data_IF_978970354244
#
_entry.id   IF_978970354244
#
_cell.length_a   1.000
_cell.length_b   1.000
_cell.length_c   1.000
_cell.angle_alpha   90.00
_cell.angle_beta   90.00
_cell.angle_gamma   90.00
#
_symmetry.space_group_name_H-M   'P 1'
#
loop_
_entity.id
_entity.type
_entity.pdbx_description
1 polymer ?
#
# COMPACT_ATOMS: atom_id res chain seq x y z
N UNK A 1 25.98 -10.38 25.32
CA UNK A 1 26.09 -10.95 24.60
C UNK A 1 24.62 -11.36 24.19
N UNK A 2 24.16 -10.99 23.95
CA UNK A 2 23.05 -12.49 23.01
C UNK A 2 23.33 -13.25 22.87
N UNK A 3 22.06 -14.54 23.37
CA UNK A 3 23.06 -15.91 22.58
C UNK A 3 22.70 -16.12 21.40
N UNK A 4 23.18 -16.45 20.84
CA UNK A 4 22.27 -16.60 19.24
C UNK A 4 21.45 -17.20 18.42
N UNK A 5 20.83 -17.77 19.74
CA UNK A 5 19.89 -18.54 19.92
C UNK A 5 18.26 -17.52 20.02
N UNK A 6 18.71 -16.63 20.93
CA UNK A 6 16.97 -15.71 20.99
C UNK A 6 17.13 -14.74 19.84
N UNK A 7 18.30 -14.22 19.16
CA UNK A 7 18.42 -13.36 18.09
C UNK A 7 17.42 -14.12 17.03
N UNK A 8 18.08 -15.93 16.66
CA UNK A 8 17.06 -16.57 15.85
C UNK A 8 16.11 -16.79 16.13
N UNK A 9 15.62 -16.94 17.57
CA UNK A 9 14.22 -16.86 18.05
C UNK A 9 12.87 -15.75 17.33
N UNK A 10 13.94 -14.69 18.03
CA UNK A 10 13.11 -13.33 17.49
C UNK A 10 12.85 -13.43 16.28
N UNK A 11 13.71 -13.46 15.07
CA UNK A 11 13.71 -13.42 14.20
C UNK A 11 12.69 -14.84 13.16
N UNK A 12 12.81 -16.18 14.09
CA UNK A 12 11.61 -17.45 13.47
C UNK A 12 10.30 -16.11 13.83
N UNK A 13 10.04 -15.56 15.05
CA UNK A 13 8.79 -15.28 16.10
C UNK A 13 8.24 -14.22 14.86
N UNK A 14 9.11 -13.19 14.45
CA UNK A 14 8.34 -12.13 13.40
C UNK A 14 8.09 -12.72 12.45
N UNK A 15 8.93 -13.25 11.81
CA UNK A 15 8.58 -13.62 10.42
C UNK A 15 7.50 -14.84 10.20
N UNK A 16 7.10 -15.45 11.39
CA UNK A 16 6.02 -16.52 11.19
C UNK A 16 5.01 -15.30 11.89
N UNK A 17 4.69 -14.55 12.35
CA UNK A 17 3.54 -13.22 12.44
C UNK A 17 3.46 -13.15 11.26
N UNK A 18 4.26 -12.42 10.73
CA UNK A 18 4.40 -11.90 9.02
C UNK A 18 3.88 -12.78 7.98
N UNK A 19 4.13 -13.94 8.18
CA UNK A 19 3.26 -14.87 7.34
C UNK A 19 2.10 -14.99 7.70
N UNK A 20 1.26 -15.64 8.58
CA UNK A 20 0.35 -15.42 9.06
C UNK A 20 -0.70 -14.05 8.79
N UNK A 21 -0.10 -13.03 9.16
CA UNK A 21 -0.61 -11.63 8.56
C UNK A 21 -1.14 -11.78 6.99
N UNK A 22 0.10 -12.31 6.05
CA UNK A 22 -0.09 -12.72 4.88
C UNK A 22 -1.17 -13.51 4.53
N UNK A 23 -1.30 -14.90 5.43
CA UNK A 23 -2.04 -15.89 4.88
C UNK A 23 -3.66 -15.88 5.38
N UNK A 24 -3.58 -15.26 6.20
CA UNK A 24 -5.14 -15.00 6.77
C UNK A 24 -5.78 -13.54 6.00
N UNK A 25 -6.20 -13.81 4.93
CA UNK A 25 -6.78 -12.70 4.20
C UNK A 25 -8.39 -12.42 4.46
N UNK A 26 -9.01 -13.21 4.52
CA UNK A 26 -10.45 -13.51 4.46
C UNK A 26 -10.92 -14.32 6.10
N UNK A 27 -10.13 -14.48 6.80
CA UNK A 27 -10.60 -14.74 8.24
C UNK A 27 -10.60 -13.08 9.18
N UNK A 28 -11.36 -13.30 9.97
CA UNK A 28 -12.11 -12.48 11.55
C UNK A 28 -12.41 -12.60 12.46
N UNK A 29 -11.65 -12.07 13.62
CA UNK A 29 -11.77 -12.29 14.67
C UNK A 29 -13.34 -11.87 15.15
N UNK A 30 -14.31 -12.58 15.76
CA UNK A 30 -15.70 -11.88 16.17
C UNK A 30 -15.75 -11.94 17.53
N UNK A 31 -15.72 -10.71 18.07
CA UNK A 31 -15.44 -9.95 19.51
C UNK A 31 -16.52 -9.02 20.03
N UNK A 32 -17.60 -9.41 19.08
CA UNK A 32 -18.41 -8.37 18.83
C UNK A 32 -18.43 -7.40 17.93
N UNK A 33 -17.15 -7.31 17.39
CA UNK A 33 -16.70 -6.39 16.26
C UNK A 33 -16.26 -7.53 15.57
N UNK A 34 -16.37 -7.26 13.51
CA UNK A 34 -15.33 -7.91 13.37
C UNK A 34 -13.96 -7.61 12.56
N UNK A 35 -13.11 -8.04 13.42
CA UNK A 35 -11.60 -7.48 13.35
C UNK A 35 -11.18 -8.76 12.26
N UNK A 36 -10.41 -7.89 11.05
CA UNK A 36 -9.24 -8.64 10.48
C UNK A 36 -7.99 -9.35 10.63
N UNK A 37 -8.02 -10.78 10.46
CA UNK A 37 -6.83 -11.10 11.36
C UNK A 37 -5.56 -10.66 10.61
N UNK A 38 -5.39 -10.04 9.32
CA UNK A 38 -4.43 -9.23 8.86
C UNK A 38 -4.14 -8.06 9.82
N UNK A 39 -5.25 -7.05 10.47
CA UNK A 39 -5.26 -5.89 11.38
C UNK A 39 -4.16 -6.74 13.03
N UNK A 40 -5.12 -7.82 13.12
CA UNK A 40 -4.59 -8.39 14.69
C UNK A 40 -3.13 -8.34 14.38
N UNK A 41 -2.21 -9.33 13.37
CA UNK A 41 -0.85 -9.77 13.23
C UNK A 41 -0.15 -8.49 13.06
N UNK A 42 -1.14 -7.42 12.27
CA UNK A 42 0.10 -6.27 12.57
C UNK A 42 0.30 -5.50 13.74
N UNK A 43 -1.29 -5.35 14.81
CA UNK A 43 -1.13 -5.02 16.14
C UNK A 43 -0.29 -6.15 17.05
N UNK A 44 0.17 -7.32 16.76
CA UNK A 44 0.72 -8.34 17.55
C UNK A 44 2.42 -8.04 16.96
N UNK A 45 2.70 -7.89 16.02
CA UNK A 45 3.90 -7.10 14.97
C UNK A 45 4.37 -6.15 16.01
N UNK A 46 3.38 -5.27 15.90
CA UNK A 46 4.14 -3.46 16.58
C UNK A 46 3.96 -3.86 17.82
N UNK A 47 3.09 -4.41 18.90
CA UNK A 47 3.26 -4.88 20.70
C UNK A 47 4.36 -5.43 20.50
N UNK A 48 4.64 -6.80 19.77
CA UNK A 48 6.15 -7.75 20.21
C UNK A 48 7.41 -6.51 20.14
N UNK A 49 7.53 -5.54 19.09
CA UNK A 49 8.45 -4.53 18.99
C UNK A 49 8.48 -4.10 20.28
N UNK A 50 7.29 -3.46 20.89
CA UNK A 50 6.75 -2.59 21.68
C UNK A 50 7.74 -3.31 23.27
N UNK A 51 7.38 -4.59 23.08
CA UNK A 51 7.85 -5.24 24.62
C UNK A 51 9.40 -5.48 24.62
N UNK A 52 9.69 -5.78 23.11
CA UNK A 52 11.14 -5.67 23.09
C UNK A 52 12.02 -4.41 22.83
N UNK A 53 11.43 -3.25 23.51
CA UNK A 53 12.25 -1.74 23.12
C UNK A 53 12.07 -1.73 24.51
N UNK A 54 10.99 -2.07 25.53
CA UNK A 54 11.17 -1.64 26.87
C UNK A 54 12.49 -2.23 27.62
N UNK A 55 12.84 -3.43 27.24
CA UNK A 55 13.65 -4.78 27.72
C UNK A 55 14.97 -4.34 26.89
N UNK A 56 15.25 -3.88 26.09
CA UNK A 56 16.39 -2.89 25.11
C UNK A 56 15.98 -2.17 24.54
N UNK A 57 15.80 -0.71 25.57
CA UNK A 57 15.16 0.74 24.46
C UNK A 57 16.48 0.69 23.05
N UNK A 58 16.34 0.77 21.56
CA UNK A 58 17.15 1.65 21.18
C UNK A 58 16.60 2.76 20.67
N UNK A 59 16.21 3.85 21.05
CA UNK A 59 15.46 5.47 20.74
C UNK A 59 15.76 5.76 19.60
N UNK A 60 16.58 5.65 18.83
CA UNK A 60 17.04 5.87 17.54
C UNK A 60 16.20 5.09 16.71
N UNK A 61 16.49 4.34 16.52
CA UNK A 61 15.58 3.19 16.08
C UNK A 61 13.68 3.40 16.24
N UNK A 62 13.53 3.17 17.61
CA UNK A 62 12.01 3.67 18.09
C UNK A 62 11.59 4.41 17.58
N UNK A 63 11.76 5.86 17.75
CA UNK A 63 11.50 7.08 17.14
C UNK A 63 11.74 7.01 15.98
N UNK A 64 12.64 6.55 14.98
CA UNK A 64 12.60 6.94 13.79
C UNK A 64 11.57 5.97 12.88
N UNK A 65 11.24 4.56 13.06
CA UNK A 65 9.94 3.66 13.29
C UNK A 65 8.56 3.93 13.05
N UNK A 66 8.40 4.76 14.06
CA UNK A 66 7.00 5.21 14.91
C UNK A 66 6.81 6.69 13.96
N UNK A 67 7.90 7.54 14.04
CA UNK A 67 7.79 9.02 13.13
C UNK A 67 7.35 8.71 11.85
N UNK A 68 8.39 7.78 11.20
CA UNK A 68 7.73 7.87 10.01
C UNK A 68 6.76 6.52 9.59
N UNK A 69 6.13 5.84 10.48
CA UNK A 69 4.76 5.08 10.17
C UNK A 69 3.76 5.96 10.38
N UNK A 70 3.92 6.91 11.13
CA UNK A 70 2.77 7.73 11.73
C UNK A 70 2.95 9.00 10.41
N UNK A 71 4.12 9.58 9.25
CA UNK A 71 4.16 10.38 8.65
C UNK A 71 3.77 9.49 7.53
N UNK A 72 3.74 8.50 7.60
CA UNK A 72 3.27 7.83 6.27
C UNK A 72 1.60 7.60 6.33
N UNK A 73 1.25 7.45 7.24
CA UNK A 73 -0.30 7.34 8.06
C UNK A 73 -0.88 8.79 8.53
N UNK A 74 -0.51 9.85 7.38
CA UNK A 74 -0.78 11.20 7.11
C UNK A 74 -2.34 11.29 6.66
N UNK A 75 -2.35 10.17 5.79
CA UNK A 75 -3.85 10.36 4.87
C UNK A 75 -5.01 10.12 5.60
N UNK A 76 -4.54 8.86 6.80
CA UNK A 76 -5.72 8.35 7.77
C UNK A 76 -6.23 9.70 8.43
N UNK A 77 -5.38 10.19 8.98
CA UNK A 77 -5.39 11.35 10.07
C UNK A 77 -5.93 12.52 9.18
N UNK A 78 -6.01 12.78 8.05
CA UNK A 78 -6.93 13.75 7.49
C UNK A 78 -8.08 13.19 6.66
N UNK A 79 -8.13 12.13 6.57
CA UNK A 79 -9.29 11.37 6.61
C UNK A 79 -10.05 11.77 7.77
N UNK A 80 -9.66 11.70 8.88
CA UNK A 80 -10.37 11.79 9.94
C UNK A 80 -10.93 13.03 10.36
N UNK A 81 -9.84 13.66 10.19
CA UNK A 81 -10.55 15.35 10.37
C UNK A 81 -11.04 16.00 9.52
N UNK A 82 -10.98 15.73 8.41
CA UNK A 82 -12.07 16.45 7.48
C UNK A 82 -13.58 15.24 7.83
N UNK A 83 -13.54 13.94 8.15
CA UNK A 83 -14.66 13.36 8.47
C UNK A 83 -15.26 14.03 9.74
N UNK A 84 -14.71 14.42 11.02
CA UNK A 84 -15.40 14.88 12.05
C UNK A 84 -15.43 16.12 11.81
N UNK A 85 -14.99 17.03 11.17
CA UNK A 85 -15.94 18.47 10.59
C UNK A 85 -17.08 17.97 10.20
N UNK A 86 -16.68 17.36 9.08
CA UNK A 86 -18.07 17.31 8.21
C UNK A 86 -19.35 16.50 9.05
N UNK A 87 -18.88 15.83 9.76
CA UNK A 87 -20.33 14.85 10.95
C UNK A 87 -20.64 15.78 11.85
N UNK A 88 -19.90 17.21 12.15
CA UNK A 88 -20.36 17.70 13.30
C UNK A 88 -21.56 19.19 12.42
N UNK A 89 -20.51 19.23 11.36
CA UNK A 89 -21.75 20.52 10.36
C UNK A 89 -22.45 20.11 10.18
N UNK A 90 -22.47 18.88 9.33
CA UNK A 90 -23.64 18.15 8.61
C UNK A 90 -24.59 17.59 9.54
N UNK A 91 -24.49 17.03 10.80
CA UNK A 91 -25.53 16.67 11.86
C UNK A 91 -25.69 14.64 11.27
N UNK A 92 -24.50 14.65 10.48
CA UNK A 92 -24.71 13.21 9.70
C UNK A 92 -25.23 12.26 10.87
N UNK A 93 -26.19 11.26 10.36
CA UNK A 93 -26.70 9.85 11.05
C UNK A 93 -25.29 8.94 11.50
N UNK A 94 -25.64 8.67 12.99
CA UNK A 94 -24.71 7.88 13.81
C UNK A 94 -24.17 6.50 12.79
N UNK A 95 -25.39 6.21 11.90
CA UNK A 95 -24.89 4.42 11.79
C UNK A 95 -23.75 4.78 10.33
N UNK A 96 -23.98 6.36 9.78
CA UNK A 96 -22.76 6.69 8.53
C UNK A 96 -21.32 6.46 9.36
N UNK A 97 -21.45 7.55 10.75
CA UNK A 97 -20.39 8.05 11.46
C UNK A 97 -19.60 6.57 11.79
N UNK A 98 -20.71 5.27 12.42
CA UNK A 98 -20.10 3.66 13.14
C UNK A 98 -19.72 3.08 12.19
N UNK A 99 -20.17 3.15 10.52
CA UNK A 99 -19.74 2.79 9.14
C UNK A 99 -18.47 3.22 9.08
N UNK A 100 -18.31 4.52 8.82
CA UNK A 100 -17.04 5.29 8.83
C UNK A 100 -15.67 5.13 9.20
N UNK A 101 -16.53 5.18 10.92
CA UNK A 101 -14.93 4.69 12.16
C UNK A 101 -14.66 3.12 11.92
N UNK A 102 -15.88 2.26 11.96
CA UNK A 102 -15.27 0.67 11.84
C UNK A 102 -14.54 0.28 10.20
N UNK A 103 -14.87 0.50 8.60
CA UNK A 103 -14.23 0.55 7.98
C UNK A 103 -12.55 1.20 7.93
N UNK A 104 -12.81 2.23 8.37
CA UNK A 104 -11.21 3.23 8.53
C UNK A 104 -10.49 2.54 9.62
N UNK A 105 -10.66 2.47 10.54
CA UNK A 105 -10.11 1.95 11.70
C UNK A 105 -9.98 0.01 12.23
N UNK A 106 -10.79 -0.43 11.72
CA UNK A 106 -10.89 -2.25 11.91
C UNK A 106 -10.40 -2.55 10.25
N UNK A 107 -11.42 -2.28 9.35
CA UNK A 107 -10.86 -2.92 8.17
C UNK A 107 -10.13 -2.85 7.47
N UNK A 108 -9.59 -1.53 7.10
CA UNK A 108 -8.36 -0.93 6.59
C UNK A 108 -7.45 -0.01 7.25
N UNK A 109 -7.07 -0.31 8.36
CA UNK A 109 -6.33 0.74 8.86
C UNK A 109 -5.13 0.64 8.89
N UNK A 110 -4.94 1.42 8.28
CA UNK A 110 -3.07 2.29 7.40
C UNK A 110 -2.34 2.11 8.40
N UNK A 111 -2.84 2.96 9.50
CA UNK A 111 -1.62 2.92 11.06
C UNK A 111 -1.21 1.67 11.94
N UNK A 112 -2.09 0.76 11.42
CA UNK A 112 -1.78 -0.41 12.25
C UNK A 112 -0.72 -1.07 10.71
N UNK A 113 -0.96 -1.32 9.82
CA UNK A 113 -0.06 -1.87 9.01
C UNK A 113 1.33 -1.11 8.87
N UNK A 114 1.47 0.29 9.08
CA UNK A 114 2.49 1.13 8.65
C UNK A 114 3.43 0.34 9.84
N UNK A 115 2.56 0.66 10.95
CA UNK A 115 3.56 0.40 12.43
C UNK A 115 4.10 -1.47 12.54
N UNK A 116 3.00 -1.94 11.99
CA UNK A 116 3.67 -3.51 11.55
C UNK A 116 4.49 -3.71 10.63
N UNK A 117 4.91 -2.66 9.78
CA UNK A 117 5.95 -2.48 9.02
C UNK A 117 7.12 -1.90 9.70
N UNK A 118 7.11 -0.96 10.58
CA UNK A 118 8.09 -0.15 11.11
C UNK A 118 8.30 -1.28 12.22
N UNK A 119 7.54 -2.00 12.88
CA UNK A 119 8.23 -2.81 13.80
C UNK A 119 8.92 -4.30 13.16
N UNK A 120 8.77 -4.44 11.81
CA UNK A 120 9.71 -5.48 10.85
C UNK A 120 11.10 -4.27 10.85
N UNK A 121 10.97 -3.00 10.83
CA UNK A 121 12.29 -1.85 10.39
C UNK A 121 13.20 -1.85 11.94
N UNK A 122 12.14 -1.57 12.69
CA UNK A 122 12.86 -1.44 14.50
C UNK A 122 13.83 -3.05 14.49
N UNK A 123 13.20 -3.77 14.65
CA UNK A 123 14.24 -5.16 14.62
C UNK A 123 14.88 -5.50 13.74
N UNK A 124 14.86 -5.47 12.64
CA UNK A 124 15.86 -6.12 11.53
C UNK A 124 16.08 -5.26 10.45
N UNK A 125 16.16 -3.49 10.94
CA UNK A 125 16.58 -2.44 10.41
C UNK A 125 16.46 -2.22 8.77
N UNK A 126 16.97 -2.25 7.87
CA UNK A 126 16.79 -2.27 6.37
C UNK A 126 16.54 -3.84 6.18
N UNK A 127 17.26 -5.08 6.45
CA UNK A 127 16.74 -6.67 5.98
C UNK A 127 15.06 -6.55 6.69
N UNK A 128 14.62 -5.77 7.35
CA UNK A 128 12.97 -6.43 7.13
C UNK A 128 12.33 -5.99 6.22
N UNK A 129 13.10 -5.09 5.21
CA UNK A 129 11.81 -5.48 3.83
C UNK A 129 12.52 -6.81 3.14
N UNK A 130 13.60 -7.87 3.21
CA UNK A 130 13.32 -8.65 2.23
C UNK A 130 12.76 -9.66 3.37
N UNK A 131 12.75 -9.59 4.85
CA UNK A 131 11.75 -10.14 5.52
C UNK A 131 10.58 -10.51 5.37
N UNK A 132 10.20 -9.13 5.29
CA UNK A 132 8.66 -9.08 4.98
C UNK A 132 8.05 -9.30 3.56
N UNK A 133 9.27 -9.50 2.48
CA UNK A 133 8.88 -10.44 1.04
C UNK A 133 9.37 -11.76 1.39
N UNK A 134 9.71 -12.50 2.18
CA UNK A 134 9.86 -13.64 2.54
C UNK A 134 8.60 -14.14 3.13
N UNK A 135 7.56 -13.46 3.85
CA UNK A 135 6.82 -13.75 4.76
C UNK A 135 5.71 -13.61 3.46
N UNK A 136 5.35 -12.61 2.83
CA UNK A 136 4.43 -12.63 1.57
C UNK A 136 4.67 -13.58 0.58
N UNK A 137 6.24 -13.96 -0.13
CA UNK A 137 5.90 -15.28 -1.01
C UNK A 137 5.98 -16.67 -0.01
N UNK A 138 6.43 -16.57 1.32
CA UNK A 138 5.77 -18.04 1.58
C UNK A 138 4.40 -18.13 2.32
N UNK A 139 3.67 -17.29 2.15
CA UNK A 139 2.05 -17.20 2.51
C UNK A 139 1.37 -17.53 1.02
N UNK A 140 2.12 -16.89 0.04
CA UNK A 140 1.46 -17.03 -1.97
C UNK A 140 1.78 -18.15 -1.84
N UNK A 141 3.05 -18.91 -1.80
CA UNK A 141 3.25 -20.35 -2.08
C UNK A 141 2.62 -21.38 -1.37
N UNK A 142 2.27 -21.18 -0.01
CA UNK A 142 1.68 -22.32 0.78
C UNK A 142 0.38 -22.27 0.37
N UNK A 143 -0.56 -21.28 -0.27
CA UNK A 143 -1.64 -21.25 -0.98
C UNK A 143 -1.84 -21.70 -1.93
N UNK A 144 -1.12 -21.45 -3.21
CA UNK A 144 -0.50 -22.10 -4.20
C UNK A 144 -0.81 -23.56 -3.89
N UNK A 145 0.32 -24.35 -3.29
CA UNK A 145 0.38 -25.51 -2.82
C UNK A 145 -0.52 -26.17 -2.43
N UNK A 146 -1.70 -24.83 -1.75
CA UNK A 146 -3.01 -26.00 -1.36
C UNK A 146 -3.56 -25.93 -2.22
N UNK A 147 -3.96 -25.34 -2.99
CA UNK A 147 -4.49 -25.33 -4.60
C UNK A 147 -4.23 -26.44 -5.46
N UNK A 148 -2.87 -26.63 -5.56
CA UNK A 148 -2.11 -27.40 -6.49
C UNK A 148 -2.56 -28.95 -5.40
N UNK A 149 -2.15 -29.15 -4.38
CA UNK A 149 -2.93 -30.73 -3.56
C UNK A 149 -4.98 -30.63 -3.36
N UNK A 150 -5.15 -29.81 -3.88
CA UNK A 150 -6.85 -30.08 -4.21
C UNK A 150 -6.94 -30.30 -5.60
N UNK A 151 -6.39 -29.78 -6.39
CA UNK A 151 -6.99 -30.39 -8.23
C UNK A 151 -6.02 -30.26 -8.74
N UNK A 152 -4.60 -30.99 -8.30
CA UNK A 152 -3.94 -31.27 -8.80
C UNK A 152 -2.76 -30.27 -10.03
N UNK A 153 -1.47 -30.97 -9.94
CA UNK A 153 -0.56 -30.25 -10.66
C UNK A 153 -0.84 -29.57 -11.97
N UNK A 154 -1.06 -30.83 -12.81
CA UNK A 154 -1.27 -30.68 -14.01
C UNK A 154 -2.21 -29.67 -14.56
N UNK A 155 -3.59 -30.06 -14.12
CA UNK A 155 -4.65 -28.77 -13.97
C UNK A 155 -4.27 -27.11 -13.74
N UNK A 156 -3.43 -27.15 -12.86
CA UNK A 156 -2.97 -25.63 -12.14
C UNK A 156 -2.07 -25.22 -13.61
N UNK A 157 -0.96 -26.13 -13.87
CA UNK A 157 -0.15 -25.35 -14.68
C UNK A 157 -0.85 -25.16 -16.38
N UNK A 158 -1.43 -26.29 -16.98
CA UNK A 158 -2.64 -26.11 -18.09
C UNK A 158 -3.58 -24.58 -17.54
N UNK A 159 -4.04 -24.18 -16.78
CA UNK A 159 -5.29 -23.13 -16.63
C UNK A 159 -4.01 -21.71 -16.76
N UNK A 160 -3.01 -22.24 -15.92
CA UNK A 160 -1.57 -21.00 -15.92
C UNK A 160 -1.37 -20.49 -17.32
N UNK A 161 -0.96 -21.57 -17.99
CA UNK A 161 -0.73 -21.08 -19.31
C UNK A 161 -1.68 -20.86 -20.27
N UNK A 162 -2.76 -21.20 -20.21
CA UNK A 162 -4.03 -20.74 -20.98
C UNK A 162 -4.31 -19.26 -19.89
N UNK A 163 -4.08 -18.69 -19.30
CA UNK A 163 -4.53 -17.54 -18.93
C UNK A 163 -3.27 -16.52 -19.14
N UNK A 164 -1.83 -17.37 -19.32
CA UNK A 164 -0.75 -16.24 -19.73
C UNK A 164 -1.05 -15.64 -21.19
N UNK A 165 -1.25 -17.04 -22.11
CA UNK A 165 -1.07 -16.85 -23.78
C UNK A 165 -2.61 -16.39 -24.06
N UNK A 166 -3.67 -16.23 -22.96
CA UNK A 166 -4.81 -15.45 -23.75
C UNK A 166 -5.39 -14.11 -22.97
N UNK A 167 -4.02 -13.85 -22.29
CA UNK A 167 -3.92 -12.22 -21.42
C UNK A 167 -4.72 -12.39 -20.68
N UNK A 168 -5.75 -13.16 -20.01
CA UNK A 168 -6.57 -13.44 -19.40
C UNK A 168 -8.15 -13.37 -19.95
N UNK A 169 -7.78 -13.73 -21.06
CA UNK A 169 -9.41 -13.75 -21.92
C UNK A 169 -9.92 -14.69 -21.50
N UNK A 170 -9.53 -15.63 -20.99
CA UNK A 170 -10.36 -17.03 -20.51
C UNK A 170 -9.25 -17.40 -19.11
N UNK A 171 -10.16 -17.72 -18.20
CA UNK A 171 -9.87 -17.49 -17.05
C UNK A 171 -10.63 -18.64 -16.34
N UNK A 172 -9.72 -20.11 -15.98
CA UNK A 172 -10.36 -21.12 -15.51
C UNK A 172 -10.54 -20.80 -13.61
N UNK A 173 -11.28 -22.31 -13.52
CA UNK A 173 -11.79 -21.90 -12.02
C UNK A 173 -10.96 -21.92 -10.80
N UNK A 174 -9.81 -22.97 -10.96
CA UNK A 174 -8.65 -23.28 -10.27
C UNK A 174 -7.54 -21.78 -10.27
N UNK A 175 -7.46 -21.38 -11.09
CA UNK A 175 -6.73 -19.76 -11.55
C UNK A 175 -7.76 -18.92 -10.54
N UNK A 176 -8.63 -18.91 -10.57
CA UNK A 176 -9.24 -17.52 -10.05
C UNK A 176 -9.02 -18.02 -8.30
N UNK A 177 -9.08 -18.92 -7.96
CA UNK A 177 -9.14 -19.62 -6.87
C UNK A 177 -7.34 -19.12 -6.06
N UNK A 178 -6.23 -19.01 -7.34
CA UNK A 178 -5.10 -18.53 -7.40
C UNK A 178 -5.22 -17.02 -7.05
N UNK A 179 -6.01 -16.85 -7.74
CA UNK A 179 -6.03 -14.48 -7.86
C UNK A 179 -6.38 -14.38 -6.78
N UNK A 180 -4.96 -14.34 -5.88
CA UNK A 180 -5.23 -13.42 -4.61
C UNK A 180 -4.90 -12.08 -5.26
N UNK A 181 -6.01 -10.87 -5.24
CA UNK A 181 -5.90 -9.58 -5.85
C UNK A 181 -4.76 -8.96 -5.07
N UNK A 182 -4.38 -8.86 -3.37
CA UNK A 182 -4.03 -8.01 -2.58
C UNK A 182 -2.36 -8.27 -2.57
N UNK A 183 -1.85 -9.57 -2.48
CA UNK A 183 -0.88 -10.12 -2.29
C UNK A 183 -0.56 -9.92 -3.88
N UNK A 184 -1.27 -9.92 -5.20
CA UNK A 184 -0.85 -9.39 -6.00
C UNK A 184 -0.25 -8.10 -6.68
N UNK A 185 -0.61 -7.23 -5.98
CA UNK A 185 -0.69 -5.83 -5.91
C UNK A 185 1.06 -5.86 -4.85
N UNK A 186 0.90 -6.51 -3.92
CA UNK A 186 2.35 -6.20 -3.01
C UNK A 186 3.33 -6.91 -3.62
N UNK A 187 3.42 -7.87 -4.44
CA UNK A 187 4.53 -8.36 -5.14
C UNK A 187 4.74 -7.37 -6.18
N UNK A 188 3.84 -6.70 -6.71
CA UNK A 188 3.95 -5.63 -7.74
C UNK A 188 4.82 -4.00 -7.69
N UNK A 189 4.38 -3.86 -5.77
CA UNK A 189 5.46 -3.18 -5.28
C UNK A 189 6.91 -3.38 -5.49
N UNK A 190 6.94 -4.25 -4.82
CA UNK A 190 8.19 -5.33 -4.56
C UNK A 190 8.57 -5.88 -5.82
N UNK A 191 8.03 -5.71 -7.20
CA UNK A 191 9.45 -5.85 -8.54
C UNK A 191 9.31 -4.43 -8.75
N UNK A 192 8.72 -3.08 -8.95
CA UNK A 192 9.22 -1.95 -8.90
C UNK A 192 10.69 -1.39 -8.12
N UNK A 193 10.48 -2.33 -7.11
CA UNK A 193 11.74 -1.92 -6.15
C UNK A 193 12.97 -2.83 -6.30
N UNK A 194 12.89 -3.63 -6.68
CA UNK A 194 13.62 -5.04 -6.70
C UNK A 194 14.32 -4.62 -8.50
N UNK A 195 13.55 -4.15 -9.44
CA UNK A 195 14.08 -4.18 -10.51
C UNK A 195 15.05 -2.40 -10.61
N UNK A 196 14.58 -1.75 -9.54
CA UNK A 196 15.08 -0.34 -9.85
C UNK A 196 16.01 -0.19 -8.91
N UNK A 197 16.62 -1.44 -8.01
CA UNK A 197 17.54 -1.59 -7.32
C UNK A 197 18.11 -2.98 -7.34
N UNK A 198 18.32 -3.37 -8.76
CA UNK A 198 19.26 -5.03 -8.78
C UNK A 198 20.17 -5.39 -7.94
N UNK A 199 20.32 -6.48 -7.14
CA UNK A 199 21.30 -6.40 -6.44
C UNK A 199 21.87 -8.21 -7.00
N UNK A 200 23.51 -7.98 -6.92
CA UNK A 200 24.51 -9.29 -7.58
C UNK A 200 24.47 -10.07 -6.80
N UNK A 201 22.96 -10.65 -6.40
CA UNK A 201 22.99 -12.16 -5.58
C UNK A 201 22.40 -13.31 -5.83
N UNK A 202 22.54 -13.95 -5.56
CA UNK A 202 22.53 -15.31 -5.82
C UNK A 202 20.69 -15.65 -4.99
N UNK A 203 21.14 -15.06 -3.87
CA UNK A 203 19.71 -15.11 -3.15
C UNK A 203 18.56 -14.14 -3.33
N UNK A 204 18.93 -13.00 -4.47
CA UNK A 204 18.17 -12.08 -4.63
C UNK A 204 17.52 -12.47 -5.77
N UNK A 205 17.96 -13.05 -7.00
CA UNK A 205 17.87 -13.77 -8.11
C UNK A 205 16.74 -14.61 -7.78
N UNK A 206 16.85 -15.83 -6.56
CA UNK A 206 15.76 -16.35 -6.09
C UNK A 206 14.47 -15.98 -5.95
N UNK A 207 14.42 -14.92 -5.29
CA UNK A 207 13.48 -13.89 -4.60
C UNK A 207 12.73 -13.50 -5.87
N UNK A 208 13.62 -12.65 -6.90
CA UNK A 208 13.05 -12.45 -8.40
C UNK A 208 12.31 -13.15 -8.39
N UNK A 209 12.60 -14.37 -8.73
CA UNK A 209 11.88 -15.66 -9.65
C UNK A 209 10.72 -15.92 -9.17
N UNK A 210 11.03 -15.99 -7.76
CA UNK A 210 9.35 -16.39 -6.97
C UNK A 210 8.79 -15.07 -7.07
N UNK A 211 8.78 -13.96 -6.97
CA UNK A 211 8.02 -12.86 -7.21
C UNK A 211 7.90 -12.89 -8.05
N UNK A 212 8.41 -13.19 -8.99
CA UNK A 212 7.65 -12.89 -11.11
C UNK A 212 6.83 -14.16 -10.78
N UNK A 213 7.17 -15.50 -10.86
CA UNK A 213 6.39 -16.10 -10.56
C UNK A 213 4.79 -16.07 -9.73
N UNK A 214 4.90 -16.11 -8.93
CA UNK A 214 3.95 -15.26 -7.67
C UNK A 214 2.97 -14.27 -8.23
N UNK A 215 3.56 -13.36 -8.95
CA UNK A 215 2.64 -12.05 -9.50
C UNK A 215 2.31 -12.88 -10.80
N UNK A 216 3.03 -12.91 -11.77
CA UNK A 216 2.35 -14.06 -13.00
C UNK A 216 0.88 -15.05 -12.72
N UNK A 217 1.04 -15.31 -11.39
CA UNK A 217 0.06 -16.58 -10.91
C UNK A 217 -1.29 -15.82 -10.92
N UNK A 218 -1.16 -14.46 -10.50
CA UNK A 218 -2.60 -13.83 -10.65
C UNK A 218 -2.61 -12.92 -11.50
N UNK A 219 -2.03 -12.89 -12.87
CA UNK A 219 -1.80 -11.99 -13.77
C UNK A 219 -2.87 -10.79 -13.70
N UNK A 220 -2.61 -9.71 -12.98
CA UNK A 220 -3.35 -8.29 -13.00
C UNK A 220 -2.54 -7.38 -13.89
N UNK A 221 -3.18 -7.35 -15.11
CA UNK A 221 -2.98 -6.46 -16.60
C UNK A 221 -3.00 -5.34 -15.94
N UNK A 222 -3.50 -4.55 -15.13
CA UNK A 222 -3.76 -3.40 -14.61
C UNK A 222 -2.03 -2.93 -13.84
N UNK A 223 -1.49 -3.86 -12.93
CA UNK A 223 -0.65 -4.12 -11.81
C UNK A 223 0.53 -4.15 -12.86
N UNK A 224 0.54 -4.96 -14.28
CA UNK A 224 2.00 -4.85 -15.33
C UNK A 224 2.25 -3.96 -15.78
N UNK A 225 0.93 -2.70 -16.02
CA UNK A 225 1.23 -1.30 -16.81
C UNK A 225 1.10 -0.34 -15.34
N UNK A 226 0.99 -0.60 -14.27
CA UNK A 226 1.41 0.23 -13.19
C UNK A 226 3.11 -0.24 -12.92
N UNK A 227 3.40 -0.90 -12.84
CA UNK A 227 4.78 -1.47 -12.81
C UNK A 227 5.79 -1.07 -13.89
N UNK A 228 5.17 -1.19 -15.18
CA UNK A 228 5.93 -0.89 -16.53
C UNK A 228 5.72 1.27 -15.97
N UNK A 229 5.18 2.15 -16.13
CA UNK A 229 4.76 3.16 -15.59
C UNK A 229 5.60 3.62 -15.22
N UNK A 230 5.82 3.43 -13.48
CA UNK A 230 6.44 3.64 -12.54
C UNK A 230 8.19 3.74 -12.86
N UNK A 231 8.39 2.06 -13.39
CA UNK A 231 9.61 2.40 -13.48
C UNK A 231 10.33 2.90 -14.60
N UNK A 232 9.33 3.46 -15.88
CA UNK A 232 9.74 4.46 -16.88
C UNK A 232 9.98 5.77 -16.00
N UNK A 233 9.22 6.39 -15.69
CA UNK A 233 9.15 7.43 -14.45
C UNK A 233 10.26 7.60 -13.93
N UNK A 234 10.73 6.26 -12.67
CA UNK A 234 11.91 6.00 -11.90
C UNK A 234 13.16 6.47 -12.70
N UNK A 235 13.36 5.36 -13.79
CA UNK A 235 14.69 5.72 -14.59
C UNK A 235 14.87 6.66 -15.20
N UNK A 236 13.88 7.47 -15.95
CA UNK A 236 14.13 9.11 -16.29
C UNK A 236 14.35 9.51 -14.49
N UNK A 237 13.95 9.68 -14.00
CA UNK A 237 14.50 10.74 -13.14
C UNK A 237 15.52 10.33 -12.29
N UNK A 238 15.82 8.89 -12.19
CA UNK A 238 17.27 8.23 -11.85
C UNK A 238 18.30 9.18 -12.83
N UNK A 239 18.62 8.67 -14.32
CA UNK A 239 19.06 9.51 -15.19
C UNK A 239 19.06 10.20 -14.91
N UNK A 240 18.22 11.75 -14.54
CA UNK A 240 18.35 13.21 -14.53
C UNK A 240 18.79 13.08 -13.34
N UNK A 241 18.96 11.79 -11.87
CA UNK A 241 19.73 12.53 -10.78
C UNK A 241 21.26 12.21 -10.69
N UNK A 242 21.71 11.55 -11.54
CA UNK A 242 23.29 11.34 -11.69
C UNK A 242 23.94 12.46 -12.33
N UNK A 243 23.41 13.41 -13.36
CA UNK A 243 23.61 14.95 -13.71
C UNK A 243 23.54 15.22 -12.37
N UNK A 244 22.32 15.74 -12.47
CA UNK A 244 21.73 17.11 -11.05
C UNK A 244 20.80 16.23 -10.21
N UNK A 245 21.26 16.24 -9.19
CA UNK A 245 20.16 15.84 -7.88
C UNK A 245 19.04 17.37 -7.88
N UNK A 246 19.35 18.00 -8.15
CA UNK A 246 18.62 19.26 -7.40
C UNK A 246 17.18 19.22 -8.56
N UNK A 247 17.77 19.61 -9.57
CA UNK A 247 16.96 19.19 -10.69
C UNK A 247 16.05 17.70 -10.54
N UNK A 248 16.54 16.71 -10.19
CA UNK A 248 15.76 15.46 -10.51
C UNK A 248 14.73 15.61 -9.34
N UNK A 249 15.50 16.18 -7.78
CA UNK A 249 14.39 16.54 -7.13
C UNK A 249 12.80 17.71 -7.14
N UNK A 250 13.45 18.63 -8.08
CA UNK A 250 12.39 19.80 -8.60
C UNK A 250 11.14 18.70 -9.25
N UNK A 251 11.47 17.79 -10.40
CA UNK A 251 10.94 17.19 -10.73
C UNK A 251 9.70 16.49 -10.27
N UNK A 252 10.85 15.40 -9.38
CA UNK A 252 9.87 14.76 -8.32
C UNK A 252 8.67 14.96 -7.80
N UNK A 253 8.78 16.67 -7.35
CA UNK A 253 7.94 17.72 -6.98
C UNK A 253 6.93 18.17 -7.82
N UNK A 254 7.64 18.10 -8.64
CA UNK A 254 6.80 18.67 -9.85
C UNK A 254 5.67 17.55 -10.27
N UNK A 255 5.84 16.69 -10.88
CA UNK A 255 5.77 15.31 -11.64
C UNK A 255 4.55 14.94 -9.97
N UNK A 256 4.86 15.19 -8.90
CA UNK A 256 3.70 14.65 -7.82
C UNK A 256 2.78 15.39 -7.80
N UNK A 257 2.88 17.03 -8.31
CA UNK A 257 1.96 17.52 -8.09
C UNK A 257 0.92 18.14 -9.19
N UNK A 258 1.61 17.39 -10.25
CA UNK A 258 1.01 17.01 -11.90
C UNK A 258 -0.24 15.67 -11.66
N UNK A 259 0.31 15.01 -11.26
CA UNK A 259 -0.75 13.74 -10.41
C UNK A 259 -1.64 14.18 -9.76
N UNK A 260 -1.59 14.94 -8.56
CA UNK A 260 -2.94 16.01 -7.90
C UNK A 260 -3.84 16.31 -8.65
N UNK A 261 -3.21 17.18 -9.79
CA UNK A 261 -3.91 18.35 -10.34
C UNK A 261 -4.86 17.23 -11.74
N UNK A 262 -3.91 16.26 -12.07
CA UNK A 262 -4.70 15.00 -12.78
C UNK A 262 -5.58 14.76 -12.81
N UNK A 263 -5.68 13.95 -10.75
CA UNK A 263 -6.12 13.44 -10.32
C UNK A 263 -7.93 13.84 -9.87
N UNK A 264 -7.95 15.47 -9.64
CA UNK A 264 -8.57 16.36 -9.40
C UNK A 264 -9.66 16.44 -11.14
N UNK A 265 -9.00 16.86 -11.61
CA UNK A 265 -9.43 16.81 -12.94
C UNK A 265 -10.05 15.49 -13.57
N UNK A 266 -9.47 14.34 -13.20
CA UNK A 266 -10.20 12.98 -13.15
C UNK A 266 -11.85 13.21 -12.85
N UNK A 267 -11.90 13.60 -11.38
CA UNK A 267 -13.06 13.98 -11.07
C UNK A 267 -14.46 14.75 -11.51
N UNK A 268 -13.63 16.01 -12.22
CA UNK A 268 -14.18 16.98 -13.25
C UNK A 268 -14.65 16.29 -14.44
N UNK A 269 -14.00 15.77 -15.25
CA UNK A 269 -14.12 14.46 -16.37
C UNK A 269 -15.53 13.75 -16.28
N UNK A 270 -15.18 12.96 -15.07
CA UNK A 270 -16.62 12.17 -14.47
C UNK A 270 -17.70 12.66 -14.09
N UNK A 271 -17.73 14.43 -13.75
CA UNK A 271 -18.77 14.88 -13.54
C UNK A 271 -19.52 15.38 -14.86
N UNK A 272 -18.63 15.60 -15.99
CA UNK A 272 -19.48 15.92 -17.17
C UNK A 272 -19.80 14.95 -17.81
N UNK A 273 -20.15 13.57 -17.44
CA UNK A 273 -20.35 12.52 -17.59
C UNK A 273 -19.52 12.02 -19.22
N UNK A 274 -18.06 12.50 -19.22
CA UNK A 274 -17.32 11.74 -19.92
C UNK A 274 -17.29 9.85 -20.35
N UNK A 275 -17.78 9.61 -19.12
CA UNK A 275 -18.18 7.82 -19.00
C UNK A 275 -18.87 7.48 -19.95
N UNK A 276 -20.30 8.12 -20.18
CA UNK A 276 -21.18 8.24 -21.04
C UNK A 276 -20.85 8.43 -22.58
N UNK A 277 -20.01 9.41 -22.97
CA UNK A 277 -19.36 9.80 -24.10
C UNK A 277 -18.72 8.72 -24.22
N UNK A 278 -17.59 8.00 -23.74
CA UNK A 278 -17.23 6.73 -24.38
C UNK A 278 -17.97 5.36 -24.65
N UNK A 279 -19.23 4.97 -23.76
CA UNK A 279 -20.01 4.16 -24.29
C UNK A 279 -20.59 4.78 -25.62
N UNK A 280 -20.90 5.69 -25.53
CA UNK A 280 -21.52 6.00 -26.92
C UNK A 280 -20.96 5.83 -28.20
N UNK A 281 -19.57 6.29 -27.93
CA UNK A 281 -18.34 5.37 -29.05
C UNK A 281 -17.76 4.64 -28.85
N UNK A 282 -18.97 3.54 -28.09
CA UNK A 282 -18.55 2.19 -28.61
C UNK A 282 -17.56 1.44 -27.47
N UNK A 283 -16.89 2.13 -26.59
CA UNK A 283 -15.50 1.85 -25.46
C UNK A 283 -16.72 1.05 -24.33
N UNK A 284 -16.97 0.13 -24.31
CA UNK A 284 -16.76 -0.45 -23.10
C UNK A 284 -16.73 -0.15 -21.31
N UNK A 285 -17.42 0.48 -20.81
CA UNK A 285 -16.99 0.97 -19.99
C UNK A 285 -17.09 -0.18 -18.52
N UNK A 286 -17.33 -1.03 -18.50
CA UNK A 286 -17.70 -2.16 -17.55
C UNK A 286 -18.93 -1.71 -16.69
N UNK A 287 -19.67 -1.44 -16.69
CA UNK A 287 -20.89 -1.04 -16.27
C UNK A 287 -20.81 0.25 -15.35
N UNK A 288 -19.87 0.56 -15.33
CA UNK A 288 -19.21 2.38 -14.82
C UNK A 288 -20.17 3.24 -14.57
N UNK A 289 -20.92 3.46 -15.71
CA UNK A 289 -21.86 4.26 -16.06
C UNK A 289 -22.88 4.20 -15.31
N UNK A 290 -23.59 3.15 -15.33
CA UNK A 290 -24.63 2.78 -14.37
C UNK A 290 -24.40 3.28 -13.03
N UNK A 291 -23.02 2.87 -12.72
CA UNK A 291 -22.91 3.23 -10.87
C UNK A 291 -22.41 4.90 -11.07
N UNK A 292 -21.51 5.18 -11.88
CA UNK A 292 -21.35 6.72 -11.76
C UNK A 292 -22.34 7.45 -11.48
N UNK A 293 -23.63 7.66 -12.65
CA UNK A 293 -24.94 8.07 -12.76
C UNK A 293 -25.92 8.25 -11.44
N UNK A 294 -25.93 6.40 -10.70
CA UNK A 294 -26.43 6.48 -9.34
C UNK A 294 -25.63 7.32 -8.07
N UNK A 295 -24.72 7.66 -8.66
CA UNK A 295 -23.70 8.22 -7.09
C UNK A 295 -23.48 9.50 -7.62
N UNK A 296 -23.87 10.51 -8.53
CA UNK A 296 -24.01 11.39 -9.22
C UNK A 296 -24.52 12.59 -8.34
N UNK A 297 -25.44 12.11 -8.45
CA UNK A 297 -26.20 13.38 -7.12
C UNK A 297 -25.92 12.91 -5.42
N UNK A 298 -24.95 12.54 -5.42
CA UNK A 298 -24.30 12.97 -4.39
C UNK A 298 -22.55 13.77 -4.00
N UNK A 299 -22.20 13.99 -4.89
CA UNK A 299 -21.51 15.37 -4.86
C UNK A 299 -21.98 16.62 -6.20
N UNK A 300 -20.91 17.12 -5.85
CA UNK A 300 -21.13 18.58 -6.41
C UNK A 300 -19.23 18.87 -7.22
N UNK A 301 -19.33 19.04 -8.37
CA UNK A 301 -17.89 19.55 -8.33
C UNK A 301 -17.76 21.09 -8.49
N UNK A 302 -17.83 20.92 -6.50
CA UNK A 302 -17.81 22.99 -6.65
C UNK A 302 -16.84 23.06 -5.30
N UNK A 303 -16.27 24.35 -4.69
CA UNK A 303 -15.39 24.44 -3.77
C UNK A 303 -16.43 24.42 -2.66
N UNK A 304 -17.32 24.56 -2.78
CA UNK A 304 -18.38 24.77 -1.73
C UNK A 304 -18.80 23.70 -1.28
N UNK A 305 -18.52 22.16 -1.65
CA UNK A 305 -18.80 20.78 -1.55
C UNK A 305 -18.12 20.81 -0.14
N UNK A 306 -18.49 20.11 0.30
CA UNK A 306 -17.83 19.81 2.07
C UNK A 306 -17.24 18.80 1.93
N UNK A 307 -18.31 17.84 1.52
CA UNK A 307 -18.21 16.21 1.58
C UNK A 307 -19.17 15.50 2.94
N UNK A 308 -19.85 14.32 2.72
CA UNK A 308 -20.43 13.99 3.38
C UNK A 308 -20.35 12.62 4.70
N UNK A 309 -18.92 12.82 4.54
CA UNK A 309 -18.43 12.27 6.30
C UNK A 309 -17.85 10.71 5.55
N UNK A 310 -16.43 10.37 5.94
CA UNK A 310 -16.12 9.00 5.20
C UNK A 310 -17.18 8.02 6.11
N UNK A 311 -17.18 7.33 4.97
CA UNK A 311 -18.42 6.11 5.20
C UNK A 311 -19.50 5.99 4.20
N UNK A 312 -20.18 7.67 4.44
CA UNK A 312 -21.46 7.67 3.51
C UNK A 312 -21.44 7.11 2.74
N UNK A 313 -21.02 6.84 1.42
CA UNK A 313 -21.27 6.52 0.32
C UNK A 313 -21.12 4.68 0.44
N UNK A 314 -20.66 4.02 1.29
CA UNK A 314 -20.72 2.81 1.62
C UNK A 314 -21.98 2.60 2.16
N UNK A 315 -22.03 3.26 3.52
CA UNK A 315 -23.45 3.35 4.06
C UNK A 315 -24.57 3.37 2.82
N UNK A 316 -24.90 4.18 1.52
CA UNK A 316 -25.95 4.68 1.01
C UNK A 316 -25.92 3.42 0.24
N UNK A 317 -24.64 2.79 -1.08
CA UNK A 317 -24.62 1.67 -1.06
C UNK A 317 -25.36 0.52 -0.76
N UNK A 318 -24.73 -0.08 0.32
CA UNK A 318 -25.39 -1.04 1.12
C UNK A 318 -26.95 -0.86 1.88
N UNK A 319 -27.12 0.38 1.96
CA UNK A 319 -28.17 0.53 2.31
C UNK A 319 -29.67 0.75 1.70
N UNK A 320 -29.59 1.29 0.59
CA UNK A 320 -30.75 1.69 -0.59
C UNK A 320 -30.63 1.33 -1.95
N UNK A 321 -29.38 0.84 -2.06
CA UNK A 321 -28.74 0.19 -3.65
C UNK A 321 -29.49 -0.87 -3.72
N UNK A 322 -30.79 -1.79 -3.72
CA UNK A 322 -30.50 -3.21 -4.42
C UNK A 322 -29.98 -3.34 -5.19
N UNK A 323 -29.28 -3.14 -6.27
CA UNK A 323 -28.30 -3.18 -7.02
C UNK A 323 -27.19 -3.81 -6.38
N UNK A 324 -26.45 -5.43 -6.98
CA UNK A 324 -25.24 -5.89 -6.22
C UNK A 324 -24.28 -5.34 -6.09
N UNK A 325 -24.25 -4.05 -6.06
CA UNK A 325 -23.20 -3.26 -6.72
C UNK A 325 -22.44 -2.89 -5.21
N UNK A 326 -21.42 -3.65 -4.31
CA UNK A 326 -20.44 -3.81 -3.38
C UNK A 326 -19.64 -2.75 -2.95
N UNK A 327 -19.42 -2.07 -4.32
CA UNK A 327 -18.31 -0.93 -4.32
C UNK A 327 -18.42 0.17 -5.73
N UNK A 328 -18.05 1.25 -5.46
CA UNK A 328 -17.92 2.28 -6.79
C UNK A 328 -16.92 1.65 -7.73
N UNK A 329 -15.61 0.95 -7.06
CA UNK A 329 -15.03 0.48 -7.90
C UNK A 329 -13.37 1.69 -8.46
N UNK A 330 -13.67 2.41 -7.87
CA UNK A 330 -13.23 3.75 -7.92
C UNK A 330 -12.92 4.66 -6.46
N UNK A 331 -11.80 4.35 -6.04
CA UNK A 331 -11.77 4.97 -4.88
C UNK A 331 -11.12 6.71 -4.50
N UNK A 332 -11.14 6.88 -6.05
CA UNK A 332 -10.88 8.00 -6.53
C UNK A 332 -12.19 9.02 -5.85
N UNK A 333 -13.09 8.64 -6.66
CA UNK A 333 -14.56 9.23 -6.49
C UNK A 333 -14.95 8.99 -5.22
N UNK A 334 -15.17 7.72 -4.60
CA UNK A 334 -15.64 7.43 -3.49
C UNK A 334 -15.15 8.40 -2.49
N UNK A 335 -13.39 8.88 -2.36
CA UNK A 335 -12.75 10.07 -1.39
C UNK A 335 -13.42 11.08 -1.99
N UNK A 336 -13.84 11.48 -2.95
CA UNK A 336 -14.18 12.82 -3.52
C UNK A 336 -15.52 13.02 -2.64
N UNK A 337 -16.49 12.18 -2.80
CA UNK A 337 -17.83 12.34 -2.42
C UNK A 337 -17.57 12.64 -0.59
N UNK A 338 -17.12 11.83 -0.28
CA UNK A 338 -16.75 11.07 1.25
C UNK A 338 -16.43 12.54 1.81
N UNK A 339 -15.24 13.05 1.60
CA UNK A 339 -14.63 13.92 1.71
C UNK A 339 -14.43 15.93 1.41
N UNK A 340 -15.21 15.64 0.15
CA UNK A 340 -15.75 16.82 -0.31
C UNK A 340 -14.56 17.58 -1.06
N UNK A 341 -14.48 18.54 -1.55
CA UNK A 341 -13.54 19.30 -2.84
C UNK A 341 -12.48 19.51 -1.47
N UNK A 342 -12.11 20.35 -1.12
CA UNK A 342 -10.95 20.63 0.21
C UNK A 342 -10.27 19.32 0.33
N UNK A 343 -11.12 18.59 1.37
CA UNK A 343 -11.19 17.37 1.83
C UNK A 343 -10.18 16.15 1.06
N UNK A 344 -10.39 15.96 -0.29
CA UNK A 344 -9.80 15.36 -1.52
C UNK A 344 -8.99 15.52 -1.84
N UNK A 345 -8.50 16.58 -1.98
CA UNK A 345 -7.39 17.63 -2.35
C UNK A 345 -6.01 17.60 -1.53
N UNK A 346 -6.28 18.10 0.06
CA UNK A 346 -5.69 17.68 1.15
C UNK A 346 -5.48 16.12 1.44
N UNK A 347 -6.20 15.22 0.81
CA UNK A 347 -6.22 14.09 1.42
C UNK A 347 -4.98 13.16 0.31
N UNK A 348 -5.26 13.88 -1.50
CA UNK A 348 -3.76 13.52 -2.25
C UNK A 348 -2.79 14.35 -2.06
N UNK A 349 -2.20 15.20 -1.25
CA UNK A 349 -1.37 16.11 -1.33
C UNK A 349 -0.62 15.12 -0.01
N UNK A 350 -1.49 14.72 1.15
CA UNK A 350 -0.84 13.78 1.98
C UNK A 350 -0.37 12.54 1.41
N UNK A 351 -1.53 11.64 0.46
CA UNK A 351 -0.71 10.61 0.45
C UNK A 351 0.44 10.65 -1.10
N UNK A 352 0.74 11.86 -1.67
CA UNK A 352 1.40 12.05 -2.46
C UNK A 352 2.48 13.21 -1.94
N UNK A 353 2.46 14.29 -2.01
CA UNK A 353 3.81 15.34 -1.86
C UNK A 353 4.35 14.84 -0.43
N UNK A 354 3.42 15.09 0.63
CA UNK A 354 3.95 14.92 1.93
C UNK A 354 4.82 13.49 1.75
N UNK A 355 4.49 12.39 1.27
CA UNK A 355 5.20 11.52 1.91
C UNK A 355 6.65 11.47 0.52
N UNK A 356 6.41 12.11 -0.75
CA UNK A 356 7.81 12.38 -1.49
C UNK A 356 8.85 13.12 -0.66
N UNK A 357 8.30 14.45 0.25
CA UNK A 357 8.85 15.41 0.25
C UNK A 357 9.40 14.56 1.61
N UNK A 358 8.34 14.54 3.03
CA UNK A 358 9.44 13.40 3.59
C UNK A 358 10.16 12.34 3.64
N UNK A 359 9.97 11.44 3.15
CA UNK A 359 11.13 10.26 2.44
C UNK A 359 11.74 10.56 1.79
N UNK A 360 12.10 11.84 0.96
CA UNK A 360 12.69 12.43 0.28
C UNK A 360 13.68 13.76 0.51
N UNK A 361 13.51 13.54 1.93
CA UNK A 361 14.31 14.87 2.92
C UNK A 361 15.80 14.55 3.27
N UNK A 362 16.70 15.65 3.25
CA UNK A 362 18.04 15.35 3.86
C UNK A 362 18.76 15.21 2.45
N UNK A 363 18.47 15.61 1.30
CA UNK A 363 18.88 15.36 0.07
C UNK A 363 18.58 13.80 -0.10
N UNK A 364 18.12 13.34 0.13
CA UNK A 364 17.94 11.48 0.19
C UNK A 364 16.74 11.46 -1.59
N UNK A 365 17.31 12.01 -2.75
CA UNK A 365 16.78 11.88 -3.86
C UNK A 365 16.23 10.74 -4.47
N UNK A 366 17.02 9.54 -3.84
CA UNK A 366 16.72 8.26 -4.53
C UNK A 366 15.30 7.77 -3.65
N UNK A 367 15.58 8.06 -2.46
CA UNK A 367 14.06 7.76 -1.18
C UNK A 367 12.61 8.16 -1.88
N UNK A 368 13.24 9.39 -2.39
CA UNK A 368 12.25 10.56 -3.25
C UNK A 368 11.52 9.45 -4.24
N UNK A 369 12.26 9.31 -4.85
CA UNK A 369 11.74 8.80 -6.54
C UNK A 369 11.79 7.64 -6.55
N UNK A 370 11.55 6.76 -5.33
CA UNK A 370 11.31 5.06 -4.89
C UNK A 370 9.85 5.67 -4.55
N UNK A 371 9.51 6.18 -3.34
CA UNK A 371 8.25 6.73 -3.07
C UNK A 371 7.29 7.65 -4.30
N UNK A 372 8.15 7.97 -4.67
CA UNK A 372 7.04 8.53 -6.02
C UNK A 372 6.68 7.31 -6.81
N UNK A 373 7.77 6.41 -7.51
CA UNK A 373 7.45 5.51 -8.19
C UNK A 373 5.97 4.94 -7.24
N UNK A 374 6.14 4.52 -6.29
CA UNK A 374 5.40 3.72 -5.31
C UNK A 374 3.92 4.10 -5.23
N UNK A 375 3.52 5.38 -4.81
CA UNK A 375 2.86 6.12 -5.26
C UNK A 375 1.92 6.15 -6.56
N UNK A 376 3.06 6.69 -7.57
CA UNK A 376 2.60 6.25 -8.86
C UNK A 376 1.37 5.27 -9.13
N UNK A 377 2.35 3.97 -8.82
CA UNK A 377 2.39 2.78 -9.04
C UNK A 377 0.82 2.12 -7.99
N UNK A 378 0.52 2.85 -7.09
CA UNK A 378 -0.79 2.68 -5.57
C UNK A 378 -1.78 3.28 -6.96
N UNK A 379 -1.66 4.77 -7.07
CA UNK A 379 -2.77 5.12 -7.96
C UNK A 379 -3.40 4.87 -8.99
N UNK A 380 -2.83 4.27 -10.07
CA UNK A 380 -2.83 3.50 -11.23
C UNK A 380 -3.55 2.43 -11.09
N UNK A 381 -3.25 1.45 -9.89
CA UNK A 381 -4.03 0.11 -9.23
C UNK A 381 -5.69 0.59 -8.73
N UNK A 382 -5.43 2.14 -8.15
CA UNK A 382 -6.46 2.26 -7.66
C UNK A 382 -7.40 2.83 -8.28
N UNK A 383 -6.96 3.28 -9.41
CA UNK A 383 -8.00 3.76 -10.86
C UNK A 383 -9.02 2.04 -11.68
N UNK A 384 -8.60 1.35 -11.24
CA UNK A 384 -9.41 0.28 -11.43
C UNK A 384 -9.75 -0.95 -10.43
N UNK A 385 -9.30 -0.60 -9.27
CA UNK A 385 -9.40 -1.79 -8.29
C UNK A 385 -9.25 -1.15 -6.81
N UNK A 386 -10.04 -0.92 -6.24
CA UNK A 386 -10.11 -0.51 -4.73
C UNK A 386 -8.74 -0.63 -3.97
N UNK A 387 -7.25 -0.61 -4.47
CA UNK A 387 -6.29 -0.95 -3.62
C UNK A 387 -5.90 -0.21 -2.57
N UNK A 388 -6.49 1.16 -2.52
CA UNK A 388 -6.38 1.89 -1.55
C UNK A 388 -7.03 1.49 -0.02
N UNK A 389 -7.84 0.77 -0.47
CA UNK A 389 -8.71 0.07 0.81
C UNK A 389 -7.84 -1.08 1.23
N UNK A 390 -6.57 -1.64 0.69
CA UNK A 390 -5.76 -2.84 1.01
C UNK A 390 -4.63 -2.77 1.85
N UNK A 391 -4.90 -2.98 3.35
CA UNK A 391 -4.21 -2.96 4.25
C UNK A 391 -2.76 -3.16 4.44
N UNK A 392 -2.77 -4.45 3.54
CA UNK A 392 -1.08 -5.22 3.42
C UNK A 392 -0.47 -4.42 2.14
N UNK A 393 -1.05 -3.82 1.01
CA UNK A 393 -0.24 -3.18 0.36
C UNK A 393 -0.23 -2.05 1.06
N UNK A 394 -0.84 -1.57 1.36
CA UNK A 394 -0.43 -0.14 2.61
C UNK A 394 0.98 -0.64 3.71
N UNK A 395 0.81 -1.82 4.20
CA UNK A 395 2.05 -1.94 4.53
C UNK A 395 3.39 -2.04 4.07
N UNK A 396 3.30 -2.99 2.96
CA UNK A 396 4.34 -2.91 1.78
C UNK A 396 4.97 -1.71 0.93
N UNK A 397 4.10 -0.71 0.65
CA UNK A 397 4.31 0.28 0.27
C UNK A 397 5.31 1.16 1.56
N UNK A 398 4.88 1.16 2.53
CA UNK A 398 5.23 1.69 4.27
C UNK A 398 6.38 0.92 3.62
N UNK A 399 6.90 -0.02 4.40
CA UNK A 399 8.45 -1.10 4.55
C UNK A 399 8.84 -0.24 3.41
N UNK A 400 8.82 -0.70 2.24
CA UNK A 400 9.89 -0.21 1.25
C UNK A 400 9.91 1.49 1.34
N UNK A 401 9.14 2.59 1.27
CA UNK A 401 8.98 3.54 1.36
C UNK A 401 10.31 4.36 2.47
N UNK A 402 9.56 3.42 4.07
CA UNK A 402 10.48 3.89 5.26
C UNK A 402 12.69 3.19 5.37
N UNK A 403 12.28 1.98 4.97
CA UNK A 403 12.82 0.81 5.09
C UNK A 403 14.63 1.27 4.06
N UNK A 404 14.58 2.12 2.99
CA UNK A 404 14.88 2.03 1.78
C UNK A 404 16.01 2.82 2.30
N UNK A 405 15.70 3.83 3.09
CA UNK A 405 16.53 4.90 3.85
C UNK A 405 16.92 4.92 5.08
N UNK A 406 16.72 4.01 5.72
CA UNK A 406 16.37 3.47 7.58
C UNK A 406 17.22 3.36 8.22
N UNK A 407 18.14 2.84 7.93
CA UNK A 407 19.21 2.44 8.62
C UNK A 407 20.22 4.30 8.60
N UNK A 408 20.30 4.95 7.90
CA UNK A 408 20.81 6.12 7.48
C UNK A 408 20.43 7.62 8.31
N UNK A 409 18.91 7.31 8.09
CA UNK A 409 17.77 7.91 8.99
C UNK A 409 18.41 7.74 10.61
N UNK A 410 18.18 6.55 10.90
CA UNK A 410 18.57 5.93 12.34
C UNK A 410 19.77 6.61 12.80
N UNK A 411 20.74 6.18 11.74
CA UNK A 411 22.54 7.11 12.15
C UNK A 411 22.43 8.35 12.34
N UNK A 412 21.90 9.38 11.50
CA UNK A 412 21.72 10.54 11.88
C UNK A 412 20.90 10.97 12.58
N UNK A 413 19.84 10.38 13.40
CA UNK A 413 18.86 10.34 14.51
C UNK A 413 20.31 10.12 15.80
N UNK A 414 20.69 9.00 15.82
CA UNK A 414 21.89 8.91 17.07
C UNK A 414 22.66 9.99 17.33
N UNK A 415 23.45 10.72 15.82
CA UNK A 415 24.07 11.74 16.04
C UNK A 415 23.46 13.01 16.63
N UNK A 416 22.41 13.13 16.51
CA UNK A 416 21.37 14.67 16.76
C UNK A 416 21.03 14.38 18.10
N UNK A 417 20.61 13.10 18.44
CA UNK A 417 20.41 12.91 20.10
C UNK A 417 21.33 12.49 21.13
N UNK A 418 22.48 11.59 20.30
CA UNK A 418 23.83 11.85 21.25
C UNK A 418 25.47 12.17 20.71
N UNK A 419 25.51 13.20 19.25
CA UNK A 419 26.50 13.49 19.44
C UNK A 419 27.75 12.41 18.47
N UNK A 420 27.12 10.98 18.96
CA UNK A 420 28.05 10.12 18.08
C UNK A 420 27.05 9.13 17.81
N UNK A 421 27.49 8.35 16.25
CA UNK A 421 27.10 7.21 16.38
C UNK A 421 27.60 5.75 17.50
N UNK A 422 26.25 4.96 18.02
CA UNK A 422 26.07 4.09 18.86
C UNK A 422 26.42 2.81 17.76
N UNK A 423 27.50 2.01 18.84
CA UNK A 423 28.42 0.97 18.05
C UNK A 423 27.88 0.06 18.02
N UNK A 424 26.65 -0.20 18.38
CA UNK A 424 25.23 -0.98 17.61
C UNK A 424 24.87 -1.13 16.43
N UNK A 425 24.83 0.09 16.01
CA UNK A 425 24.74 0.88 14.37
C UNK A 425 25.61 1.64 13.78
N UNK A 426 27.38 1.42 14.19
CA UNK A 426 28.54 1.85 13.77
C UNK A 426 28.51 0.66 12.61
N UNK A 427 28.90 -0.60 12.94
CA UNK A 427 29.30 -1.92 11.99
C UNK A 427 28.50 -2.13 10.76
N UNK A 428 27.20 -1.81 10.72
CA UNK A 428 26.32 -2.47 9.52
C UNK A 428 26.71 -1.87 8.25
N UNK A 429 27.91 -1.80 8.13
CA UNK A 429 28.54 -1.11 6.83
C UNK A 429 29.25 -2.64 5.97
N UNK A 430 29.40 -3.71 6.96
CA UNK A 430 30.35 -4.92 6.04
C UNK A 430 29.78 -5.96 5.92
N UNK A 431 28.55 -6.11 6.73
CA UNK A 431 27.72 -7.28 6.54
C UNK A 431 26.95 -7.24 5.05
N UNK A 432 27.56 -7.43 4.13
CA UNK A 432 26.64 -8.40 3.16
C UNK A 432 26.06 -9.57 3.43
N UNK A 433 25.10 -9.27 4.04
CA UNK A 433 24.17 -10.72 4.03
C UNK A 433 23.04 -9.48 3.30
N UNK A 434 22.09 -10.16 1.85
CA UNK A 434 21.41 -9.95 1.14
C UNK A 434 21.51 -8.93 0.45
#
# INVERSE_FOLDING_TARGET
>A
MESKILEKAKMIYFLIVAVMMYYFLNEYLDVGLHVTYRHVFALVLFFSAIVIFMFKPNLSRGVTSFCDAVVYSAPLFVITAVSLFVWFVGTVDIGVISRGLSSTYIYTNMLSSALGAGALLYIFGKKGIWYNLIAILAANIFMIVTIIAQHGLGNYFSELITLITTFAGVTGDIIIQAEIHELAFCLGAYLIYMLYKPKKNIVFLILLVLCLFCFLSAFKRIAMIAIALALAFGYLLKFIAKYNKKTASHLVTLFSILVVIMLIGYIFIIKMGAFELLEEAGVETSGRVEVYKAVDKYYEFSPDFLGNGIGFLTYQLNSFMNVGVASVHNDFLQHFIDLGFWGYILWLISMTLLRVLYFGRKGNIDNAIITFMLTVYLFIVSSTDNTMNYPLLTGVLAILMIGNSYDENVRLKEHKMFGRVLSANADKKKESFL
#
